data_IF_327471822590
#
_entry.id   IF_327471822590
#
_cell.length_a   1.000
_cell.length_b   1.000
_cell.length_c   1.000
_cell.angle_alpha   90.00
_cell.angle_beta   90.00
_cell.angle_gamma   90.00
#
_symmetry.space_group_name_H-M   'P 1'
#
loop_
_entity.id
_entity.type
_entity.pdbx_description
1 polymer ?
#
# COMPACT_ATOMS: atom_id res chain seq x y z
N UNK A 1 2.57 5.57 12.66
CA UNK A 1 1.48 4.89 12.12
C UNK A 1 -0.03 5.93 12.94
N UNK A 2 -0.23 6.66 11.69
CA UNK A 2 -1.38 7.61 12.00
C UNK A 2 -3.09 7.55 11.34
N UNK A 3 -3.89 7.61 11.77
CA UNK A 3 -5.17 7.84 11.12
C UNK A 3 -5.21 8.44 10.19
N UNK A 4 -4.48 9.85 10.02
CA UNK A 4 -4.37 10.64 8.91
C UNK A 4 -3.91 10.21 7.58
N UNK A 5 -2.54 9.27 7.78
CA UNK A 5 -2.67 8.26 6.66
C UNK A 5 -3.59 7.90 5.69
N UNK A 6 -4.94 7.87 6.11
CA UNK A 6 -5.93 6.89 5.79
C UNK A 6 -7.44 8.29 5.90
N UNK A 7 -6.83 9.35 6.43
CA UNK A 7 -8.19 10.15 6.22
C UNK A 7 -9.60 10.26 5.60
N UNK A 8 -9.21 9.69 3.73
CA UNK A 8 -10.24 9.66 2.93
C UNK A 8 -11.10 8.41 3.51
N UNK A 9 -10.43 7.49 3.77
CA UNK A 9 -11.24 5.97 4.08
C UNK A 9 -11.94 6.56 5.70
N UNK A 10 -11.62 7.10 6.45
CA UNK A 10 -12.36 6.99 7.78
C UNK A 10 -12.92 8.11 7.85
N UNK A 11 -13.16 9.41 7.18
CA UNK A 11 -14.18 10.24 6.32
C UNK A 11 -15.21 9.02 5.80
N UNK A 12 -14.94 8.36 5.06
CA UNK A 12 -15.69 7.53 3.86
C UNK A 12 -16.87 7.00 5.39
N UNK A 13 -16.26 6.08 5.98
CA UNK A 13 -16.95 5.37 7.09
C UNK A 13 -17.47 5.99 8.24
N UNK A 14 -16.79 7.44 8.67
CA UNK A 14 -17.82 8.17 10.03
C UNK A 14 -19.13 8.48 8.91
N UNK A 15 -18.94 8.96 7.28
CA UNK A 15 -20.35 9.23 6.74
C UNK A 15 -21.42 8.09 6.96
N UNK A 16 -20.66 6.99 6.54
CA UNK A 16 -21.95 5.58 6.34
C UNK A 16 -22.34 5.80 7.99
N UNK A 17 -21.33 5.65 8.53
CA UNK A 17 -22.23 5.29 9.97
C UNK A 17 -22.95 6.97 10.74
N UNK A 18 -22.76 7.62 10.60
CA UNK A 18 -23.52 9.10 10.68
C UNK A 18 -25.06 8.80 9.79
N UNK A 19 -24.90 8.27 8.75
CA UNK A 19 -26.15 8.05 7.78
C UNK A 19 -26.99 7.38 8.50
N UNK A 20 -26.50 5.61 8.44
CA UNK A 20 -27.27 4.66 9.56
C UNK A 20 -27.85 5.10 10.65
N UNK A 21 -27.11 6.13 12.08
CA UNK A 21 -27.37 6.13 13.31
C UNK A 21 -28.09 7.41 13.45
N UNK A 22 -28.12 8.32 12.64
CA UNK A 22 -28.68 9.60 12.69
C UNK A 22 -28.09 10.74 13.19
N UNK A 23 -26.53 10.75 13.37
CA UNK A 23 -26.06 11.09 14.78
C UNK A 23 -24.75 11.60 14.57
N UNK A 24 -24.22 12.48 15.00
CA UNK A 24 -22.89 13.31 14.97
C UNK A 24 -21.83 11.97 15.09
N UNK A 25 -21.03 11.76 14.23
CA UNK A 25 -20.12 10.75 14.28
C UNK A 25 -18.39 11.56 13.93
N UNK A 26 -17.83 11.49 15.06
CA UNK A 26 -16.26 12.11 15.09
C UNK A 26 -15.26 10.72 15.29
N UNK A 27 -14.17 11.20 14.78
CA UNK A 27 -12.74 10.26 14.93
C UNK A 27 -11.76 11.21 14.73
N UNK A 28 -11.09 11.02 15.80
CA UNK A 28 -10.06 11.77 16.56
C UNK A 28 -9.17 10.62 16.42
N UNK A 29 -7.36 11.46 16.44
CA UNK A 29 -6.23 10.34 16.51
C UNK A 29 -5.91 10.68 18.28
N UNK A 30 -4.68 9.85 18.36
CA UNK A 30 -4.21 9.66 19.97
C UNK A 30 -3.43 10.99 20.24
N UNK A 31 -3.45 12.07 19.26
CA UNK A 31 -3.15 13.45 19.77
C UNK A 31 -4.18 14.61 19.98
N UNK A 32 -5.42 13.74 20.32
CA UNK A 32 -6.75 14.39 19.97
C UNK A 32 -6.82 15.38 18.82
N UNK A 33 -6.41 15.38 17.92
CA UNK A 33 -6.77 15.90 16.56
C UNK A 33 -7.86 15.38 15.80
N UNK A 34 -8.57 16.16 15.32
CA UNK A 34 -10.00 15.85 14.87
C UNK A 34 -9.28 15.00 13.34
N UNK A 35 -9.90 14.22 12.96
CA UNK A 35 -9.18 13.16 11.54
C UNK A 35 -10.59 13.47 10.74
N UNK A 36 -11.73 13.49 11.22
CA UNK A 36 -12.95 13.30 10.17
C UNK A 36 -14.34 13.52 11.72
N UNK A 37 -15.41 14.37 11.14
CA UNK A 37 -16.21 14.49 11.82
C UNK A 37 -17.49 14.79 10.66
N UNK A 38 -18.51 14.12 10.64
CA UNK A 38 -19.88 14.26 10.22
C UNK A 38 -21.34 14.93 11.04
N UNK A 39 -21.92 15.77 10.64
CA UNK A 39 -23.03 16.75 10.76
C UNK A 39 -22.74 17.53 12.14
N UNK A 40 -21.82 18.28 12.31
CA UNK A 40 -21.43 18.71 13.95
C UNK A 40 -22.58 19.83 14.46
N UNK A 41 -22.85 19.10 15.25
CA UNK A 41 -24.07 20.40 15.98
C UNK A 41 -23.86 21.31 16.31
N UNK A 42 -22.32 21.61 16.41
CA UNK A 42 -22.07 23.17 16.97
C UNK A 42 -20.32 23.19 16.47
N UNK A 43 -20.17 24.43 16.83
CA UNK A 43 -18.62 24.52 15.92
C UNK A 43 -17.94 23.59 17.27
N UNK A 44 -17.49 22.58 17.35
CA UNK A 44 -16.77 21.71 17.65
C UNK A 44 -14.77 22.32 17.21
N UNK A 45 -14.18 22.12 18.39
CA UNK A 45 -12.42 23.09 18.46
C UNK A 45 -12.05 22.17 17.53
N UNK A 46 -10.92 22.03 17.09
CA UNK A 46 -10.29 21.27 16.11
C UNK A 46 -9.54 20.52 16.94
N UNK A 47 -8.87 20.67 18.09
CA UNK A 47 -8.16 19.48 19.19
C UNK A 47 -9.30 19.55 19.98
N UNK A 48 -9.02 18.20 21.04
CA UNK A 48 -10.23 17.82 21.74
C UNK A 48 -9.25 17.66 23.44
N UNK A 49 -9.84 18.16 24.45
CA UNK A 49 -9.05 18.42 25.66
C UNK A 49 -8.25 16.90 25.93
N UNK A 50 -7.24 16.46 26.94
CA UNK A 50 -6.83 15.42 27.21
C UNK A 50 -8.22 15.16 28.49
N UNK A 51 -8.59 16.01 29.75
CA UNK A 51 -9.79 15.76 30.50
C UNK A 51 -11.22 15.88 30.19
N UNK A 52 -11.33 15.57 28.82
CA UNK A 52 -12.71 15.07 28.26
C UNK A 52 -12.65 13.75 28.43
N UNK A 53 -14.42 13.21 27.69
CA UNK A 53 -14.72 11.95 27.90
C UNK A 53 -13.69 11.03 26.48
N UNK A 54 -13.58 11.69 25.42
CA UNK A 54 -12.58 10.99 24.35
C UNK A 54 -11.40 11.18 25.16
N UNK A 55 -10.69 11.93 25.71
CA UNK A 55 -9.31 11.56 26.19
C UNK A 55 -9.14 10.75 27.02
N UNK A 56 -9.93 10.39 28.38
CA UNK A 56 -10.28 9.28 28.86
C UNK A 56 -10.17 7.58 28.27
N UNK A 57 -11.06 8.00 27.04
CA UNK A 57 -10.63 6.73 26.48
C UNK A 57 -9.62 6.52 25.82
N UNK A 58 -9.09 7.64 25.29
CA UNK A 58 -7.53 6.96 24.54
C UNK A 58 -6.52 7.31 25.55
N UNK A 59 -7.07 7.27 26.76
CA UNK A 59 -5.56 7.51 27.97
C UNK A 59 -5.95 5.88 28.41
N UNK A 60 -7.09 5.50 28.55
CA UNK A 60 -7.24 4.18 29.20
C UNK A 60 -7.59 3.01 27.92
N UNK A 61 -7.80 3.29 27.33
CA UNK A 61 -7.41 2.17 26.22
C UNK A 61 -9.13 1.54 26.12
N UNK A 62 -10.20 1.97 27.03
CA UNK A 62 -11.55 1.76 27.66
C UNK A 62 -12.42 1.93 26.71
N UNK A 63 -13.60 1.04 26.59
CA UNK A 63 -14.69 2.05 25.57
C UNK A 63 -15.28 2.82 26.99
N UNK A 64 -16.05 4.33 26.31
CA UNK A 64 -16.62 5.04 27.82
C UNK A 64 -18.30 5.96 27.10
N UNK A 65 -19.42 5.15 27.88
CA UNK A 65 -20.73 6.30 28.03
C UNK A 65 -21.06 7.04 28.64
N UNK A 66 -21.43 7.87 28.39
CA UNK A 66 -21.73 8.69 29.60
C UNK A 66 -22.86 9.80 29.00
N UNK A 67 -24.18 9.21 29.63
CA UNK A 67 -25.71 9.33 29.26
C UNK A 67 -26.29 11.23 29.55
N UNK A 68 -25.15 11.48 30.71
CA UNK A 68 -25.40 12.88 30.91
C UNK A 68 -23.73 14.01 31.51
N UNK A 69 -23.31 14.58 30.54
CA UNK A 69 -21.87 14.59 30.78
C UNK A 69 -21.99 15.79 31.83
N UNK A 70 -23.38 16.34 32.29
CA UNK A 70 -23.63 17.43 33.42
C UNK A 70 -23.01 16.48 34.35
N UNK A 71 -23.22 15.49 34.85
CA UNK A 71 -22.48 14.74 35.66
C UNK A 71 -21.66 13.98 36.12
N UNK A 72 -21.10 13.92 34.97
CA UNK A 72 -19.89 13.44 34.92
C UNK A 72 -18.37 14.71 34.84
N UNK A 73 -17.95 14.38 35.92
CA UNK A 73 -16.98 15.16 36.93
C UNK A 73 -15.52 15.86 36.04
N UNK A 74 -15.21 15.08 35.28
CA UNK A 74 -14.29 15.86 33.78
C UNK A 74 -15.12 16.90 33.26
N UNK A 75 -16.41 17.05 32.68
CA UNK A 75 -17.30 17.82 32.10
C UNK A 75 -17.45 19.16 32.82
N UNK A 76 -17.31 19.09 34.18
CA UNK A 76 -17.75 20.16 35.04
C UNK A 76 -16.40 21.25 35.03
N UNK A 77 -15.31 20.51 34.05
CA UNK A 77 -14.18 21.56 33.97
C UNK A 77 -14.14 22.21 32.50
N UNK A 78 -15.79 21.61 31.58
CA UNK A 78 -15.33 21.90 30.31
C UNK A 78 -15.87 23.63 30.23
N UNK A 79 -15.37 24.64 29.05
CA UNK A 79 -15.85 25.91 29.25
C UNK A 79 -17.28 25.87 28.74
N UNK A 80 -17.83 25.20 28.10
CA UNK A 80 -18.91 24.56 27.66
C UNK A 80 -20.18 24.21 28.45
N UNK A 81 -19.73 24.05 29.03
CA UNK A 81 -19.81 23.13 30.22
C UNK A 81 -22.11 23.42 30.12
N UNK A 82 -21.87 24.64 30.54
CA UNK A 82 -23.21 25.66 30.71
C UNK A 82 -24.07 25.51 29.70
N UNK A 83 -23.55 25.42 28.71
CA UNK A 83 -24.04 25.76 27.29
C UNK A 83 -24.04 24.34 26.36
N UNK A 84 -23.69 23.44 27.18
CA UNK A 84 -23.74 22.16 26.79
C UNK A 84 -25.01 21.93 25.89
N UNK A 85 -24.99 21.44 24.57
CA UNK A 85 -26.63 20.55 23.90
C UNK A 85 -25.96 19.31 23.93
N UNK A 86 -25.34 18.34 24.71
CA UNK A 86 -25.61 16.99 24.89
C UNK A 86 -25.79 16.34 25.63
N UNK A 87 -26.60 15.02 25.24
CA UNK A 87 -27.91 14.36 26.05
C UNK A 87 -26.92 13.29 26.13
N UNK A 88 -26.21 12.45 26.00
CA UNK A 88 -25.16 11.67 25.93
C UNK A 88 -23.66 11.46 25.24
N UNK A 89 -22.56 10.65 25.08
CA UNK A 89 -21.61 10.42 24.32
C UNK A 89 -20.91 8.95 24.36
N UNK A 90 -20.94 8.31 23.52
CA UNK A 90 -20.36 7.38 23.38
C UNK A 90 -19.18 7.58 22.83
N UNK A 91 -17.72 6.77 23.65
CA UNK A 91 -16.64 6.93 22.69
C UNK A 91 -16.00 5.11 22.58
N UNK A 92 -15.30 5.08 21.85
CA UNK A 92 -14.61 3.89 21.80
C UNK A 92 -13.55 4.15 21.40
N UNK A 93 -11.91 3.21 21.62
CA UNK A 93 -11.13 3.54 21.33
C UNK A 93 -10.73 2.45 20.13
N UNK A 94 -9.79 3.35 19.16
CA UNK A 94 -9.26 2.67 17.72
C UNK A 94 -8.03 2.09 18.24
N UNK A 95 -7.98 0.81 18.25
CA UNK A 95 -6.50 -0.23 18.71
C UNK A 95 -6.22 -1.06 17.65
N UNK A 96 -5.09 -0.84 17.37
CA UNK A 96 -4.11 -1.43 16.31
C UNK A 96 -2.87 -2.02 16.88
N UNK A 97 -3.17 -3.34 16.37
CA UNK A 97 -1.61 -3.89 17.27
C UNK A 97 -1.38 -3.75 18.89
N UNK A 98 -2.38 -3.35 19.21
CA UNK A 98 -2.11 -2.90 20.80
C UNK A 98 -1.84 -1.82 21.33
N UNK A 99 -1.69 -0.78 20.31
CA UNK A 99 -1.54 0.84 20.68
C UNK A 99 -2.86 1.54 20.08
N UNK A 100 -3.00 2.51 21.06
CA UNK A 100 -4.16 3.08 20.56
C UNK A 100 -4.01 4.56 19.60
N UNK A 101 -4.75 4.25 18.84
CA UNK A 101 -4.30 5.67 17.46
C UNK A 101 -5.08 6.74 17.46
N UNK A 102 -6.29 6.11 18.59
CA UNK A 102 -7.21 7.50 18.35
C UNK A 102 -8.36 6.72 19.13
N UNK A 103 -9.84 7.77 18.79
CA UNK A 103 -10.78 7.34 19.06
C UNK A 103 -12.02 7.54 18.66
N UNK A 104 -13.03 6.84 18.28
CA UNK A 104 -14.41 6.74 17.77
C UNK A 104 -15.31 7.22 18.42
N UNK A 105 -16.06 8.77 18.14
CA UNK A 105 -17.06 9.11 19.29
C UNK A 105 -18.03 9.03 18.48
N UNK A 106 -19.77 9.00 19.55
CA UNK A 106 -20.90 9.67 18.84
C UNK A 106 -21.57 10.35 19.79
N UNK A 107 -21.67 11.64 19.37
CA UNK A 107 -22.53 12.91 20.61
C UNK A 107 -24.13 12.41 20.25
N UNK A 108 -24.85 12.24 21.32
CA UNK A 108 -26.26 12.35 21.07
C UNK A 108 -26.63 13.43 21.60
N UNK A 109 -27.70 14.18 20.72
CA UNK A 109 -27.50 15.99 21.11
C UNK A 109 -29.77 15.49 21.88
N UNK A 110 -29.70 16.40 23.33
CA UNK A 110 -31.19 16.52 24.04
C UNK A 110 -32.22 16.52 23.42
N UNK A 111 -32.28 16.45 22.14
CA UNK A 111 -33.23 16.29 21.36
C UNK A 111 -34.00 14.92 21.05
N UNK A 112 -33.20 14.47 21.36
CA UNK A 112 -33.20 12.45 21.00
C UNK A 112 -32.11 11.62 21.86
N UNK A 113 -32.81 12.25 23.20
CA UNK A 113 -32.73 11.10 24.54
C UNK A 113 -32.79 10.07 24.51
N UNK A 114 -34.14 9.35 23.64
CA UNK A 114 -34.22 7.89 23.77
C UNK A 114 -33.44 6.97 23.15
N UNK A 115 -32.19 7.83 22.47
CA UNK A 115 -31.17 7.47 21.33
C UNK A 115 -29.90 6.92 22.09
N UNK A 116 -29.70 7.40 23.34
CA UNK A 116 -28.72 6.77 23.52
C UNK A 116 -28.75 5.77 24.64
N UNK A 117 -29.73 5.48 24.91
CA UNK A 117 -29.74 3.97 25.41
C UNK A 117 -29.86 3.20 24.32
N UNK A 118 -30.56 3.10 23.38
CA UNK A 118 -30.36 2.47 22.00
C UNK A 118 -29.04 2.21 21.95
N UNK A 119 -28.36 3.19 21.31
CA UNK A 119 -26.92 3.24 21.07
C UNK A 119 -26.06 2.73 22.34
N UNK A 120 -26.04 2.77 23.56
CA UNK A 120 -25.13 2.33 24.71
C UNK A 120 -25.22 0.63 24.56
N UNK A 121 -26.75 0.38 24.04
CA UNK A 121 -26.95 -1.17 24.00
C UNK A 121 -26.25 -1.73 22.78
N UNK A 122 -25.88 -0.85 21.45
CA UNK A 122 -24.91 -1.33 20.48
C UNK A 122 -23.61 -0.51 20.62
N UNK A 123 -22.97 -0.34 21.65
CA UNK A 123 -21.54 -0.25 22.10
C UNK A 123 -20.79 -1.27 21.40
N UNK A 124 -21.14 -2.91 21.14
CA UNK A 124 -20.16 -3.58 20.67
C UNK A 124 -20.25 -3.25 18.86
N UNK A 125 -21.61 -2.40 18.22
CA UNK A 125 -21.52 -2.29 17.04
C UNK A 125 -20.37 -0.98 16.53
N UNK A 126 -20.38 0.10 17.86
CA UNK A 126 -19.16 1.16 17.91
C UNK A 126 -17.68 0.37 17.78
N UNK A 127 -17.25 -0.59 18.58
CA UNK A 127 -16.52 -0.94 18.46
C UNK A 127 -15.86 -1.90 17.16
N UNK A 128 -16.65 -2.90 16.84
CA UNK A 128 -16.79 -3.56 15.47
C UNK A 128 -16.29 -2.24 14.48
N UNK A 129 -16.94 -1.11 14.63
CA UNK A 129 -16.55 -0.04 13.84
C UNK A 129 -15.30 -0.10 14.08
N UNK A 130 -14.38 0.62 15.04
CA UNK A 130 -13.39 0.83 15.37
C UNK A 130 -12.07 -0.18 14.93
N UNK A 131 -12.83 -1.54 14.81
CA UNK A 131 -11.99 -2.52 14.69
C UNK A 131 -11.55 -2.89 13.06
N UNK A 132 -12.58 -2.38 12.64
CA UNK A 132 -12.87 -2.48 10.62
C UNK A 132 -12.10 -1.01 10.50
N UNK A 133 -12.10 0.08 11.01
CA UNK A 133 -11.05 0.82 10.54
C UNK A 133 -9.57 0.98 11.08
N UNK A 134 -9.40 0.01 11.97
CA UNK A 134 -7.95 -0.17 12.33
C UNK A 134 -7.32 -1.87 11.30
N UNK A 135 -8.51 -2.71 11.11
CA UNK A 135 -7.87 -3.24 9.84
C UNK A 135 -7.82 -2.69 8.41
N UNK A 136 -8.41 -2.02 8.38
CA UNK A 136 -8.31 -0.95 6.74
C UNK A 136 -6.96 -0.17 6.67
N UNK A 137 -6.84 0.50 7.87
CA UNK A 137 -5.44 0.98 8.21
C UNK A 137 -4.00 -0.01 8.00
N UNK A 138 -4.23 -1.10 8.58
CA UNK A 138 -3.17 -2.19 8.65
C UNK A 138 -2.85 -2.64 7.07
N UNK A 139 -4.01 -2.99 6.41
CA UNK A 139 -4.40 -3.12 5.12
C UNK A 139 -3.62 -2.03 3.95
N UNK A 140 -3.96 -0.49 4.40
CA UNK A 140 -3.09 0.39 3.81
C UNK A 140 -1.93 0.28 4.00
N UNK A 141 -1.30 0.10 4.71
CA UNK A 141 -0.07 0.25 5.35
C UNK A 141 0.61 -0.82 4.62
N UNK A 142 0.56 -2.07 4.90
CA UNK A 142 1.06 -2.90 4.23
C UNK A 142 1.18 -3.12 2.51
N UNK A 143 -0.12 -2.34 2.19
CA UNK A 143 -0.31 -1.85 0.67
C UNK A 143 0.73 -0.96 0.39
N UNK A 144 1.09 0.24 1.14
CA UNK A 144 1.90 1.17 0.25
C UNK A 144 3.58 0.63 0.80
N UNK A 145 3.68 0.03 1.61
CA UNK A 145 5.39 -0.73 2.10
C UNK A 145 5.49 -1.85 0.83
N UNK A 146 4.56 -2.40 0.55
CA UNK A 146 4.55 -2.97 -1.10
C UNK A 146 4.94 -2.10 -1.89
N UNK A 147 4.14 -1.11 -2.40
CA UNK A 147 4.48 -0.34 -3.16
C UNK A 147 5.71 0.63 -3.27
N UNK A 148 6.11 1.01 -1.82
CA UNK A 148 7.74 1.74 -1.26
C UNK A 148 8.76 0.58 -2.11
N UNK A 149 8.51 -0.77 -1.89
CA UNK A 149 9.28 -1.58 -2.04
C UNK A 149 9.84 -1.63 -3.64
N UNK A 150 8.44 -1.96 -4.45
CA UNK A 150 8.02 -2.52 -6.01
C UNK A 150 8.79 -1.32 -6.49
N UNK A 151 8.58 0.41 -6.14
CA UNK A 151 9.36 1.52 -6.56
C UNK A 151 11.01 1.57 -6.19
N UNK A 152 11.38 1.38 -5.28
CA UNK A 152 12.63 0.83 -4.82
C UNK A 152 13.35 0.01 -6.16
N UNK A 153 12.91 -1.10 -6.83
CA UNK A 153 13.44 -2.21 -7.19
C UNK A 153 13.17 -1.55 -8.81
N UNK A 154 11.70 -1.20 -9.34
CA UNK A 154 11.70 -0.78 -10.54
C UNK A 154 13.25 0.69 -10.61
N UNK A 155 13.44 1.45 -9.49
CA UNK A 155 14.35 2.04 -9.44
C UNK A 155 15.40 1.62 -10.02
N UNK A 156 16.46 0.94 -9.04
CA UNK A 156 17.63 -0.19 -9.17
C UNK A 156 17.41 -0.59 -9.94
N UNK A 157 16.26 -1.17 -10.97
CA UNK A 157 16.67 -1.96 -12.33
C UNK A 157 16.57 -0.86 -13.54
N UNK A 158 16.00 0.09 -13.21
CA UNK A 158 15.86 1.07 -14.37
C UNK A 158 17.19 1.63 -14.57
N UNK A 159 18.02 1.64 -13.35
CA UNK A 159 20.14 2.28 -13.27
C UNK A 159 20.74 1.43 -14.30
N UNK A 160 20.32 0.02 -13.97
CA UNK A 160 20.97 -0.72 -14.84
C UNK A 160 21.04 -0.42 -16.37
N UNK A 161 22.56 0.06 -16.66
CA UNK A 161 22.53 0.34 -18.24
C UNK A 161 22.21 -0.66 -19.19
N UNK A 162 22.12 -2.43 -18.94
CA UNK A 162 21.53 -3.47 -19.74
C UNK A 162 20.10 -3.14 -19.97
N UNK A 163 19.42 -3.89 -20.80
CA UNK A 163 18.12 -4.05 -21.42
C UNK A 163 17.73 -5.21 -20.55
N UNK A 164 16.87 -5.21 -19.76
CA UNK A 164 16.15 -6.04 -18.53
C UNK A 164 15.06 -6.95 -18.58
N UNK A 165 14.64 -7.68 -18.75
CA UNK A 165 13.15 -8.30 -19.20
C UNK A 165 13.28 -9.54 -18.34
N UNK A 166 11.82 -9.56 -17.62
CA UNK A 166 11.45 -10.61 -16.91
C UNK A 166 10.14 -11.45 -17.65
N UNK A 167 10.13 -12.70 -17.52
CA UNK A 167 8.69 -13.29 -18.38
C UNK A 167 8.50 -14.67 -17.37
N UNK A 168 7.38 -14.62 -17.21
CA UNK A 168 6.85 -16.41 -16.72
C UNK A 168 7.46 -17.35 -17.65
N UNK A 169 6.99 -18.61 -17.07
CA UNK A 169 7.72 -19.87 -18.35
C UNK A 169 7.31 -20.02 -19.46
N UNK A 170 5.99 -19.32 -19.73
CA UNK A 170 5.60 -19.22 -21.14
C UNK A 170 6.14 -18.38 -21.86
N UNK A 171 7.08 -17.78 -21.73
CA UNK A 171 7.94 -16.21 -22.16
C UNK A 171 6.76 -14.62 -22.42
N UNK A 172 5.79 -15.10 -21.42
CA UNK A 172 4.87 -13.99 -21.63
C UNK A 172 5.96 -12.57 -20.67
N UNK A 173 6.22 -11.70 -21.08
CA UNK A 173 6.79 -10.35 -20.04
C UNK A 173 5.93 -9.66 -19.46
N UNK A 174 6.30 -10.12 -18.68
CA UNK A 174 5.86 -9.44 -17.19
C UNK A 174 6.28 -7.86 -16.47
N UNK A 175 8.09 -7.79 -16.87
CA UNK A 175 7.97 -6.79 -16.16
C UNK A 175 9.53 -6.55 -17.20
N UNK A 176 9.87 -5.06 -17.72
CA UNK A 176 10.79 -4.92 -18.09
C UNK A 176 11.12 -3.54 -18.07
N UNK A 177 12.50 -2.97 -18.09
CA UNK A 177 13.39 -1.55 -18.12
C UNK A 177 13.00 -1.08 -18.95
N UNK A 178 13.24 0.55 -18.62
CA UNK A 178 13.20 1.69 -19.83
C UNK A 178 14.56 1.33 -20.96
N UNK A 179 15.87 0.51 -20.41
CA UNK A 179 16.46 0.25 -21.39
C UNK A 179 15.92 -1.11 -22.39
N UNK A 180 15.04 -1.88 -21.76
CA UNK A 180 14.08 -2.78 -22.83
C UNK A 180 13.65 -2.53 -23.35
N UNK A 181 12.64 -1.36 -23.34
CA UNK A 181 11.33 -0.86 -24.06
C UNK A 181 12.11 -0.01 -24.83
N UNK A 182 13.13 1.22 -24.89
CA UNK A 182 13.41 1.87 -25.97
C UNK A 182 14.52 0.70 -26.94
N UNK A 183 14.83 -0.28 -26.81
CA UNK A 183 16.11 -1.12 -27.51
C UNK A 183 14.93 -2.18 -28.37
N UNK A 184 13.62 -2.38 -27.67
CA UNK A 184 12.99 -3.54 -28.61
C UNK A 184 11.25 -3.34 -28.74
N UNK A 185 10.78 -1.57 -28.07
CA UNK A 185 9.94 -1.69 -28.15
C UNK A 185 9.08 -1.31 -29.66
N UNK A 186 8.47 -1.79 -29.95
CA UNK A 186 7.93 -1.41 -31.48
C UNK A 186 6.46 -0.54 -31.24
N UNK A 187 6.45 -0.03 -30.34
CA UNK A 187 5.40 0.87 -30.42
C UNK A 187 3.99 0.64 -29.59
N UNK A 188 4.26 -0.86 -29.24
CA UNK A 188 2.37 -1.39 -28.87
C UNK A 188 2.66 -1.53 -26.94
N UNK A 189 3.71 -1.38 -26.46
CA UNK A 189 3.97 -1.76 -25.14
C UNK A 189 4.33 -3.08 -25.12
N UNK A 190 5.20 -3.51 -24.65
CA UNK A 190 5.75 -4.66 -24.33
C UNK A 190 5.18 -5.79 -22.95
N UNK A 191 4.96 -5.34 -22.00
CA UNK A 191 4.26 -6.09 -21.36
C UNK A 191 2.62 -6.80 -21.62
N UNK A 192 2.72 -7.87 -21.41
CA UNK A 192 1.95 -8.99 -21.73
C UNK A 192 2.26 -9.90 -23.57
N UNK A 193 3.54 -9.22 -24.02
CA UNK A 193 3.87 -9.61 -25.16
C UNK A 193 4.56 -11.12 -24.69
N UNK A 194 4.76 -11.55 -26.00
CA UNK A 194 5.25 -13.09 -25.79
C UNK A 194 7.18 -12.74 -25.76
N UNK A 195 8.08 -12.77 -25.31
CA UNK A 195 9.45 -12.51 -25.26
C UNK A 195 9.61 -13.06 -26.66
N UNK A 196 9.06 -13.92 -27.28
CA UNK A 196 9.08 -14.71 -28.81
C UNK A 196 9.35 -13.75 -30.13
N UNK A 197 8.04 -13.01 -29.46
CA UNK A 197 7.77 -11.96 -30.92
C UNK A 197 8.77 -10.87 -30.53
N UNK A 198 9.59 -10.56 -29.58
CA UNK A 198 10.34 -9.46 -29.18
C UNK A 198 11.10 -9.83 -29.80
N UNK A 199 12.04 -11.07 -29.21
CA UNK A 199 13.42 -11.30 -29.72
C UNK A 199 13.27 -12.98 -30.24
N UNK A 200 13.37 -12.86 -31.45
CA UNK A 200 13.42 -13.85 -32.92
C UNK A 200 14.45 -14.70 -32.55
N UNK A 201 14.94 -15.30 -31.76
CA UNK A 201 16.03 -16.41 -31.24
C UNK A 201 16.00 -17.66 -31.20
N UNK A 202 16.71 -18.41 -31.54
CA UNK A 202 16.52 -20.08 -31.45
C UNK A 202 16.69 -20.36 -30.12
N UNK A 203 18.08 -19.65 -29.25
CA UNK A 203 18.00 -19.82 -27.54
C UNK A 203 16.67 -19.55 -27.02
N UNK A 204 16.35 -18.07 -27.31
CA UNK A 204 15.35 -17.92 -26.99
C UNK A 204 14.49 -19.09 -26.67
N UNK A 205 13.82 -19.36 -27.82
CA UNK A 205 12.86 -20.67 -27.91
C UNK A 205 13.36 -22.01 -27.20
N UNK A 206 13.80 -22.34 -27.06
CA UNK A 206 15.27 -23.27 -26.31
C UNK A 206 14.76 -23.39 -24.94
N UNK A 207 15.31 -21.99 -24.31
CA UNK A 207 14.54 -22.09 -22.59
C UNK A 207 13.71 -21.78 -22.42
N UNK A 208 12.38 -21.22 -23.59
CA UNK A 208 11.20 -21.47 -22.87
C UNK A 208 10.38 -22.96 -23.07
N UNK A 209 11.29 -23.96 -24.16
CA UNK A 209 10.74 -25.40 -23.95
C UNK A 209 11.81 -26.34 -22.67
N UNK A 210 12.95 -25.79 -22.34
CA UNK A 210 13.29 -26.50 -21.28
C UNK A 210 13.89 -25.83 -19.77
N UNK A 211 12.79 -25.32 -19.28
CA UNK A 211 13.10 -23.87 -18.58
C UNK A 211 13.72 -24.26 -17.02
N UNK A 212 13.80 -25.94 -16.82
CA UNK A 212 14.34 -26.22 -15.73
C UNK A 212 15.99 -26.64 -15.64
N UNK A 213 16.55 -26.28 -17.11
CA UNK A 213 18.44 -26.24 -17.14
C UNK A 213 18.54 -25.19 -15.84
N UNK A 214 18.81 -25.05 -15.02
CA UNK A 214 19.42 -24.18 -14.32
C UNK A 214 20.83 -23.72 -15.06
N UNK A 215 21.13 -22.97 -15.27
CA UNK A 215 22.35 -21.67 -16.18
C UNK A 215 21.74 -20.92 -16.75
N UNK A 216 22.67 -19.70 -17.39
CA UNK A 216 22.58 -18.79 -17.94
C UNK A 216 23.32 -19.17 -19.86
N UNK A 217 22.47 -18.53 -20.26
CA UNK A 217 22.44 -19.03 -22.40
C UNK A 217 23.48 -17.69 -22.35
N UNK A 218 24.79 -17.93 -23.16
CA UNK A 218 24.68 -16.78 -23.76
C UNK A 218 23.81 -16.63 -25.50
N UNK A 219 23.66 -15.00 -25.43
CA UNK A 219 22.44 -15.49 -26.67
C UNK A 219 23.17 -14.07 -27.67
N UNK A 220 23.62 -14.27 -28.90
CA UNK A 220 24.39 -12.75 -29.95
C UNK A 220 23.12 -12.54 -31.08
N UNK A 221 22.44 -11.50 -30.43
CA UNK A 221 21.32 -11.09 -31.07
C UNK A 221 21.44 -9.84 -31.92
N UNK A 222 21.18 -9.98 -33.21
CA UNK A 222 21.18 -8.56 -34.02
C UNK A 222 19.85 -8.16 -34.34
N UNK A 223 19.06 -7.16 -33.73
CA UNK A 223 17.56 -6.70 -34.06
C UNK A 223 17.47 -6.25 -35.62
N UNK A 224 17.16 -6.93 -36.21
CA UNK A 224 16.84 -6.56 -37.70
C UNK A 224 15.93 -5.42 -37.86
N UNK A 225 15.42 -4.33 -37.19
CA UNK A 225 14.41 -3.54 -37.36
C UNK A 225 15.42 -2.18 -37.34
N UNK A 226 16.56 -1.97 -36.04
CA UNK A 226 17.13 -1.49 -35.73
C UNK A 226 18.71 -1.63 -36.21
N UNK A 227 19.10 -2.76 -36.63
CA UNK A 227 20.84 -2.76 -36.85
C UNK A 227 21.60 -3.15 -35.86
N UNK A 228 20.87 -3.35 -34.67
CA UNK A 228 22.00 -3.08 -33.32
C UNK A 228 21.82 -4.46 -33.26
N UNK A 229 23.43 -4.92 -32.27
CA UNK A 229 24.08 -5.76 -32.27
C UNK A 229 24.01 -6.27 -30.48
N UNK A 230 23.13 -6.86 -30.10
CA UNK A 230 23.06 -7.07 -28.04
C UNK A 230 23.84 -8.38 -27.95
N UNK A 231 24.76 -8.36 -27.24
CA UNK A 231 24.96 -9.78 -26.06
C UNK A 231 23.66 -9.72 -25.03
N UNK A 232 23.10 -11.26 -24.88
CA UNK A 232 22.26 -10.88 -24.17
C UNK A 232 23.10 -12.59 -22.81
N UNK A 233 22.06 -12.44 -21.45
CA UNK A 233 22.22 -13.52 -21.07
C UNK A 233 20.50 -13.93 -20.79
N UNK A 234 20.10 -14.76 -20.85
CA UNK A 234 19.21 -15.54 -20.23
C UNK A 234 19.24 -16.26 -19.06
N UNK A 235 18.91 -15.91 -17.74
CA UNK A 235 18.59 -16.90 -16.91
C UNK A 235 17.04 -17.93 -16.42
N UNK A 236 17.14 -18.51 -16.02
CA UNK A 236 15.96 -19.29 -15.55
C UNK A 236 15.82 -19.45 -13.83
N UNK A 237 15.16 -18.35 -13.71
CA UNK A 237 15.08 -18.81 -11.96
C UNK A 237 13.99 -19.21 -11.50
N UNK A 238 14.47 -20.64 -11.01
CA UNK A 238 13.38 -21.15 -10.02
C UNK A 238 13.47 -21.55 -8.72
N UNK A 239 11.77 -20.87 -8.38
CA UNK A 239 11.94 -20.54 -7.28
C UNK A 239 11.45 -22.21 -6.75
N UNK A 240 11.93 -22.57 -5.81
CA UNK A 240 11.95 -23.82 -5.23
C UNK A 240 10.43 -24.03 -4.09
N UNK A 241 9.06 -23.26 -4.44
CA UNK A 241 7.96 -23.56 -3.92
C UNK A 241 7.15 -23.60 -4.57
N UNK A 242 6.79 -25.10 -4.36
CA UNK A 242 5.44 -25.75 -4.85
C UNK A 242 4.35 -25.23 -5.51
N UNK A 243 4.31 -24.03 -5.36
CA UNK A 243 3.26 -23.37 -6.30
C UNK A 243 3.61 -22.07 -6.90
N UNK A 244 4.86 -21.82 -7.36
CA UNK A 244 5.67 -20.68 -8.58
C UNK A 244 5.79 -21.35 -9.19
N UNK A 245 5.40 -20.74 -10.15
CA UNK A 245 5.79 -20.85 -11.61
C UNK A 245 7.26 -19.97 -11.72
N UNK A 246 8.37 -20.68 -12.86
CA UNK A 246 9.59 -20.28 -12.34
C UNK A 246 9.27 -19.17 -13.31
N UNK A 247 10.55 -17.76 -13.36
CA UNK A 247 10.57 -16.60 -14.11
C UNK A 247 11.93 -16.64 -14.75
N UNK A 248 11.68 -16.45 -15.64
CA UNK A 248 13.02 -16.10 -16.97
C UNK A 248 13.29 -14.87 -16.60
N UNK A 249 14.76 -14.26 -16.33
CA UNK A 249 15.20 -13.23 -16.48
C UNK A 249 16.29 -12.94 -17.96
N UNK A 250 15.48 -11.89 -18.63
CA UNK A 250 16.62 -11.83 -19.69
C UNK A 250 17.06 -10.24 -19.88
N UNK A 251 19.21 -10.54 -19.90
CA UNK A 251 19.67 -9.19 -19.87
C UNK A 251 20.22 -9.12 -21.44
N UNK A 252 20.49 -7.74 -21.87
CA UNK A 252 21.20 -7.80 -23.07
C UNK A 252 22.12 -6.29 -22.95
N UNK A 253 22.99 -6.43 -22.91
CA UNK A 253 24.04 -5.19 -23.36
C UNK A 253 24.19 -4.59 -25.02
N UNK A 254 23.68 -3.70 -25.14
CA UNK A 254 24.24 -2.95 -26.64
C UNK A 254 26.03 -3.19 -26.62
N UNK A 255 26.51 -4.14 -27.80
CA UNK A 255 27.79 -4.32 -27.78
C UNK A 255 28.45 -2.84 -28.61
N UNK A 256 27.28 -2.05 -29.13
CA UNK A 256 27.98 -0.49 -29.86
C UNK A 256 28.83 0.20 -28.67
N UNK A 257 27.64 0.24 -27.36
CA UNK A 257 28.37 1.03 -26.20
C UNK A 257 29.55 0.60 -25.23
N UNK A 258 30.12 -0.81 -26.38
CA UNK A 258 31.18 -1.25 -25.68
C UNK A 258 32.24 -1.30 -26.28
N UNK A 259 32.26 -0.40 -27.72
CA UNK A 259 33.45 0.06 -28.57
C UNK A 259 34.89 0.65 -27.81
N UNK A 260 34.56 0.96 -26.25
CA UNK A 260 35.50 1.01 -25.97
C UNK A 260 36.25 0.80 -25.02
N UNK A 261 35.48 -0.85 -24.62
CA UNK A 261 36.17 -2.28 -24.14
C UNK A 261 36.60 -2.70 -25.12
N UNK A 262 36.46 -3.26 -26.59
CA UNK A 262 37.17 -3.80 -27.04
C UNK A 262 38.51 -3.48 -27.05
N UNK A 263 38.74 -2.47 -26.81
CA UNK A 263 40.28 -1.99 -27.57
C UNK A 263 41.31 -2.46 -26.54
N UNK A 264 40.89 -2.56 -25.28
CA UNK A 264 41.50 -3.13 -24.32
C UNK A 264 41.46 -5.11 -24.53
N UNK A 265 42.74 -5.63 -25.57
CA UNK A 265 42.76 -6.81 -25.19
C UNK A 265 42.25 -7.57 -24.35
N UNK A 266 41.47 -8.38 -24.59
CA UNK A 266 40.46 -9.50 -23.63
C UNK A 266 39.94 -10.17 -24.69
N UNK A 267 40.16 -11.78 -24.58
CA UNK A 267 39.86 -12.70 -25.42
C UNK A 267 38.22 -13.19 -25.12
N UNK A 268 37.31 -12.92 -26.37
CA UNK A 268 35.93 -13.28 -25.75
C UNK A 268 35.90 -15.06 -25.03
N UNK A 269 36.59 -15.88 -24.42
CA UNK A 269 36.40 -16.77 -24.19
C UNK A 269 36.84 -16.49 -22.40
N UNK A 270 37.63 -15.42 -22.28
CA UNK A 270 37.85 -15.12 -20.67
C UNK A 270 36.37 -14.50 -19.75
N UNK A 271 34.80 -14.25 -20.69
CA UNK A 271 34.07 -13.76 -20.08
C UNK A 271 33.29 -14.70 -19.66
N UNK A 272 33.26 -16.21 -20.03
CA UNK A 272 32.52 -16.93 -19.86
C UNK A 272 32.85 -17.61 -18.00
N UNK A 273 34.24 -17.71 -17.85
CA UNK A 273 34.84 -17.93 -16.77
C UNK A 273 34.90 -17.08 -15.35
N UNK A 274 34.34 -16.02 -15.66
CA UNK A 274 34.36 -14.43 -14.25
C UNK A 274 32.93 -14.47 -13.66
N UNK A 275 31.81 -15.30 -14.22
CA UNK A 275 30.28 -15.08 -13.64
C UNK A 275 29.96 -16.37 -12.81
#
# INVERSE_FOLDING_TARGET
>A
MELKDIKDVVTRHVKIISDILGVNVTVIDRNLCRISSVRPSFEEPEEVRWDSIVGTVISTGQPLAVDNPSKYAPCKRCPDFHSCRMDGVIAVPIICQGEILGAFYVVVPRSQGNLFQKLNSSIGFLENMADLLSEKLVSYIRYKALDDIRQEHEMIVNLIDDAVAFTDISGQINYCNKKFQVQFDTGAGLQGQSITSVIQHPAVRELLQTPQKRGGRLLYYENPVQSRKFYGVAYCHSQNSARSQGNLLFVFRNIDSCATWLNDKHDPDSFANSI
#
